data_IF_411283559846
#
_entry.id   IF_411283559846
#
_cell.length_a   1.000
_cell.length_b   1.000
_cell.length_c   1.000
_cell.angle_alpha   90.00
_cell.angle_beta   90.00
_cell.angle_gamma   90.00
#
_symmetry.space_group_name_H-M   'P 1'
#
loop_
_entity.id
_entity.type
_entity.pdbx_description
1 polymer ?
#
# COMPACT_ATOMS: atom_id res chain seq x y z
N UNK A 1 -17.13 63.17 55.79
CA UNK A 1 -16.84 62.33 55.54
C UNK A 1 -18.28 61.70 54.34
N UNK A 2 -17.33 61.71 53.39
CA UNK A 2 -18.14 60.56 52.13
C UNK A 2 -17.85 59.44 51.94
N UNK A 3 -19.45 58.58 52.13
CA UNK A 3 -19.83 57.43 51.93
C UNK A 3 -19.24 57.05 50.73
N UNK A 4 -18.84 55.88 50.23
CA UNK A 4 -18.84 55.36 48.89
C UNK A 4 -19.38 54.08 48.95
N UNK A 5 -20.79 53.99 48.28
CA UNK A 5 -21.33 52.40 48.07
C UNK A 5 -20.75 51.50 46.75
N UNK A 6 -19.88 50.81 46.81
CA UNK A 6 -19.67 49.73 45.42
C UNK A 6 -20.63 48.81 45.67
N UNK A 7 -21.30 49.02 44.02
CA UNK A 7 -22.49 48.08 43.89
C UNK A 7 -21.54 47.27 43.01
N UNK A 8 -21.51 45.54 43.33
CA UNK A 8 -21.08 44.60 42.65
C UNK A 8 -22.01 44.05 41.80
N UNK A 9 -22.38 43.94 40.95
CA UNK A 9 -22.32 43.12 39.77
C UNK A 9 -22.32 41.74 39.61
N UNK A 10 -23.10 40.74 40.19
CA UNK A 10 -22.90 39.08 39.86
C UNK A 10 -23.55 39.01 38.65
N UNK A 11 -22.55 39.12 37.47
CA UNK A 11 -23.25 38.40 36.06
C UNK A 11 -23.16 37.21 36.23
N UNK A 12 -24.68 36.71 36.05
CA UNK A 12 -24.67 34.55 36.51
C UNK A 12 -24.65 34.28 34.83
N UNK A 13 -23.59 33.59 34.42
CA UNK A 13 -23.78 32.99 33.12
C UNK A 13 -24.31 31.82 33.38
N UNK A 14 -25.45 31.50 32.62
CA UNK A 14 -25.85 30.39 32.50
C UNK A 14 -25.67 29.54 31.47
N UNK A 15 -24.49 28.41 31.77
CA UNK A 15 -24.22 26.92 30.70
C UNK A 15 -25.50 26.67 30.24
N UNK A 16 -26.04 27.21 29.10
CA UNK A 16 -27.13 26.30 28.45
C UNK A 16 -26.66 25.57 27.99
N UNK A 17 -26.25 23.91 28.36
CA UNK A 17 -26.16 22.64 28.33
C UNK A 17 -26.89 22.43 27.07
N UNK A 18 -26.56 22.30 25.50
CA UNK A 18 -27.00 21.67 24.86
C UNK A 18 -27.36 20.00 24.92
N UNK A 19 -28.60 19.62 24.50
CA UNK A 19 -28.63 18.28 24.53
C UNK A 19 -28.07 17.77 23.31
N UNK A 20 -27.05 16.69 24.28
CA UNK A 20 -26.59 16.13 23.04
C UNK A 20 -27.37 14.49 22.43
N UNK A 21 -28.19 15.18 21.24
CA UNK A 21 -28.36 14.10 20.55
C UNK A 21 -27.97 12.80 20.87
N UNK A 22 -28.29 11.47 21.24
CA UNK A 22 -27.62 10.64 20.91
C UNK A 22 -27.92 9.99 19.06
N UNK A 23 -26.15 10.21 18.74
CA UNK A 23 -25.72 9.88 17.80
C UNK A 23 -26.64 8.28 17.03
N UNK A 24 -27.30 7.87 16.72
CA UNK A 24 -27.88 6.68 15.96
C UNK A 24 -26.64 6.52 15.25
N UNK A 25 -26.03 4.92 15.65
CA UNK A 25 -25.17 4.49 14.88
C UNK A 25 -25.90 3.87 13.69
N UNK A 26 -25.06 4.74 12.73
CA UNK A 26 -25.98 3.59 11.66
C UNK A 26 -25.56 2.37 11.42
N UNK A 27 -26.68 1.66 11.28
CA UNK A 27 -26.46 -0.12 11.40
C UNK A 27 -25.12 -0.27 10.61
N UNK A 28 -24.25 -1.43 10.90
CA UNK A 28 -23.27 -1.98 10.44
C UNK A 28 -23.89 -2.06 8.98
N UNK A 29 -22.83 -1.79 7.91
CA UNK A 29 -22.92 -2.21 6.37
C UNK A 29 -23.02 -3.62 6.64
N UNK A 30 -23.88 -4.39 5.49
CA UNK A 30 -23.79 -5.80 5.03
C UNK A 30 -22.76 -5.54 4.32
N UNK A 31 -21.50 -6.38 5.07
CA UNK A 31 -19.94 -6.12 3.59
C UNK A 31 -19.29 -7.07 4.52
N UNK A 32 -19.18 -8.33 3.80
CA UNK A 32 -18.45 -9.61 4.38
C UNK A 32 -16.73 -9.34 3.66
N UNK A 33 -16.28 -9.78 4.78
CA UNK A 33 -14.60 -10.49 4.57
C UNK A 33 -15.03 -11.59 3.83
N UNK A 34 -14.64 -11.90 3.03
CA UNK A 34 -14.65 -13.34 2.72
C UNK A 34 -13.55 -14.17 2.60
N UNK A 35 -12.50 -13.89 2.13
CA UNK A 35 -11.19 -14.31 2.20
C UNK A 35 -10.19 -13.16 2.43
N UNK A 36 -9.01 -13.74 3.25
CA UNK A 36 -7.77 -12.78 3.22
C UNK A 36 -6.49 -13.35 3.43
N UNK A 37 -5.36 -13.01 2.97
CA UNK A 37 -4.36 -13.22 2.88
C UNK A 37 -2.58 -12.42 2.41
N UNK A 38 -1.81 -12.71 3.41
CA UNK A 38 -0.65 -12.05 2.35
C UNK A 38 0.54 -12.85 2.16
N UNK A 39 1.46 -12.45 1.35
CA UNK A 39 2.32 -13.03 1.33
C UNK A 39 3.59 -12.12 0.88
N UNK A 40 5.00 -12.49 1.15
CA UNK A 40 6.25 -12.11 1.00
C UNK A 40 6.47 -12.72 -0.40
N UNK A 41 6.57 -11.67 -1.25
CA UNK A 41 6.79 -11.56 -2.23
C UNK A 41 8.33 -11.20 -3.31
N UNK A 42 8.78 -11.33 -3.88
CA UNK A 42 10.37 -10.50 -4.78
C UNK A 42 9.41 -9.64 -5.52
N UNK A 43 10.39 -8.94 -5.21
CA UNK A 43 9.54 -7.24 -6.03
C UNK A 43 10.60 -7.30 -7.49
N UNK A 44 10.34 -7.32 -8.18
CA UNK A 44 11.10 -6.78 -9.60
C UNK A 44 10.58 -5.55 -9.90
N UNK A 45 12.07 -4.91 -10.74
CA UNK A 45 11.90 -3.32 -11.18
C UNK A 45 10.27 -2.75 -11.64
N UNK A 46 9.67 -3.39 -12.14
CA UNK A 46 8.20 -2.86 -12.03
C UNK A 46 6.92 -2.76 -11.26
N UNK A 47 7.28 -3.49 -10.03
CA UNK A 47 6.65 -3.28 -8.74
C UNK A 47 6.97 -2.34 -7.57
N UNK A 48 8.39 -1.95 -7.76
CA UNK A 48 9.15 -1.13 -6.43
C UNK A 48 9.37 0.07 -6.95
N UNK A 49 8.52 0.76 -6.41
CA UNK A 49 7.96 2.69 -6.37
C UNK A 49 9.26 2.88 -6.34
N UNK A 50 10.51 2.50 -5.67
CA UNK A 50 11.98 3.27 -5.69
C UNK A 50 12.71 2.98 -6.36
N UNK A 51 12.51 1.85 -7.59
CA UNK A 51 13.66 1.25 -8.24
C UNK A 51 13.87 2.25 -9.35
N UNK A 52 12.58 2.90 -9.74
CA UNK A 52 13.00 3.35 -11.19
C UNK A 52 12.75 2.45 -12.38
N UNK A 53 12.87 3.02 -13.57
CA UNK A 53 13.04 2.57 -14.63
C UNK A 53 14.11 1.32 -14.96
N UNK A 54 13.45 -0.09 -15.52
CA UNK A 54 14.22 -0.81 -16.02
C UNK A 54 15.13 -0.55 -16.45
N UNK A 55 15.48 0.00 -17.24
CA UNK A 55 16.32 0.84 -17.78
C UNK A 55 16.89 1.73 -17.11
N UNK A 56 18.13 2.35 -16.53
CA UNK A 56 18.73 4.20 -16.07
C UNK A 56 18.95 4.40 -17.30
N UNK A 57 19.05 5.62 -17.08
CA UNK A 57 18.98 6.82 -18.65
C UNK A 57 20.41 6.96 -19.65
N UNK A 58 21.65 6.60 -18.43
CA UNK A 58 22.54 6.18 -18.28
C UNK A 58 22.77 4.71 -19.55
N UNK A 59 22.40 3.92 -19.17
CA UNK A 59 22.05 2.72 -19.51
C UNK A 59 21.44 3.24 -20.85
N UNK A 60 20.03 3.43 -21.07
CA UNK A 60 19.39 3.62 -22.58
C UNK A 60 20.29 4.85 -23.48
N UNK A 61 21.49 5.87 -22.90
CA UNK A 61 22.54 6.53 -23.55
C UNK A 61 23.08 5.55 -24.26
N UNK A 62 24.24 4.84 -23.53
CA UNK A 62 24.77 3.84 -23.95
C UNK A 62 24.40 2.75 -25.23
N UNK A 63 23.54 2.12 -24.90
CA UNK A 63 22.58 1.25 -26.22
C UNK A 63 22.24 2.08 -27.05
N UNK A 64 21.73 3.09 -27.30
CA UNK A 64 21.10 4.36 -28.31
C UNK A 64 22.57 4.57 -29.15
N UNK A 65 23.65 4.54 -28.49
CA UNK A 65 25.57 5.44 -29.26
C UNK A 65 25.71 3.78 -30.15
N UNK A 66 26.15 2.58 -29.07
CA UNK A 66 26.56 1.75 -29.97
C UNK A 66 25.61 1.40 -30.72
N UNK A 67 24.53 1.17 -30.83
CA UNK A 67 23.10 1.35 -32.18
C UNK A 67 23.70 1.96 -32.93
N UNK A 68 23.66 3.38 -32.97
CA UNK A 68 23.99 4.33 -33.69
C UNK A 68 25.32 3.88 -34.27
N UNK A 69 26.60 3.88 -33.34
CA UNK A 69 27.45 3.28 -34.20
C UNK A 69 27.44 1.94 -35.24
N UNK A 70 26.86 0.87 -34.97
CA UNK A 70 26.64 0.00 -35.52
C UNK A 70 26.26 0.38 -37.02
N UNK A 71 25.10 0.99 -37.03
CA UNK A 71 23.95 1.54 -38.19
C UNK A 71 24.70 2.24 -38.89
N UNK A 72 25.80 3.15 -38.85
CA UNK A 72 26.88 4.10 -39.47
C UNK A 72 27.70 3.39 -39.99
N UNK A 73 28.48 2.50 -39.25
CA UNK A 73 29.29 1.45 -39.66
C UNK A 73 29.19 0.70 -41.07
N UNK A 74 27.75 0.23 -40.56
CA UNK A 74 26.86 -0.66 -41.49
C UNK A 74 26.58 0.35 -42.83
N UNK A 75 26.09 0.95 -42.87
CA UNK A 75 25.44 2.07 -43.85
C UNK A 75 26.77 2.65 -44.91
N UNK A 76 28.49 2.55 -44.17
CA UNK A 76 29.39 3.27 -44.39
C UNK A 76 30.19 1.74 -45.37
N UNK A 77 29.91 1.20 -44.94
CA UNK A 77 30.30 -0.50 -45.46
C UNK A 77 31.47 -0.52 -44.62
N UNK A 78 31.76 -0.48 -43.58
CA UNK A 78 33.06 -0.49 -42.71
C UNK A 78 32.92 -1.63 -42.04
N UNK A 79 33.51 -3.06 -42.55
CA UNK A 79 33.17 -3.65 -41.32
C UNK A 79 33.90 -4.47 -40.43
N UNK A 80 35.24 -4.11 -40.33
CA UNK A 80 36.01 -3.84 -39.73
C UNK A 80 35.54 -2.62 -37.87
N UNK A 81 34.91 -1.71 -38.64
CA UNK A 81 34.30 -0.66 -37.58
C UNK A 81 33.11 -1.24 -37.13
N UNK A 82 32.45 -1.89 -37.84
CA UNK A 82 30.71 -2.65 -37.40
C UNK A 82 31.16 -3.95 -36.53
N UNK A 83 32.10 -4.60 -36.67
CA UNK A 83 32.43 -5.97 -35.80
C UNK A 83 32.96 -5.25 -34.59
N UNK A 84 33.82 -4.12 -34.63
CA UNK A 84 34.10 -3.46 -33.56
C UNK A 84 33.37 -3.03 -32.30
N UNK A 85 32.21 -2.00 -33.11
CA UNK A 85 31.36 -1.66 -32.20
C UNK A 85 30.26 -2.85 -31.74
N UNK A 86 30.09 -4.06 -32.68
CA UNK A 86 29.49 -5.01 -31.75
C UNK A 86 29.87 -5.76 -30.73
N UNK A 87 31.30 -5.59 -30.65
CA UNK A 87 31.99 -6.27 -29.90
C UNK A 87 32.18 -5.21 -28.36
N UNK A 88 31.86 -4.22 -28.87
CA UNK A 88 31.52 -2.97 -27.46
C UNK A 88 30.46 -3.29 -27.10
N UNK A 89 29.46 -3.31 -28.08
CA UNK A 89 28.16 -3.10 -27.47
C UNK A 89 27.58 -4.85 -26.70
N UNK A 90 28.30 -5.68 -27.10
CA UNK A 90 28.48 -6.82 -26.22
C UNK A 90 29.03 -7.08 -24.74
N UNK A 91 30.01 -6.14 -24.55
CA UNK A 91 30.64 -6.15 -23.45
C UNK A 91 29.69 -5.09 -22.57
N UNK A 92 29.35 -3.81 -22.73
CA UNK A 92 28.85 -3.09 -22.24
C UNK A 92 27.45 -3.44 -21.46
N UNK A 93 26.79 -4.49 -22.59
CA UNK A 93 25.40 -5.59 -22.39
C UNK A 93 25.63 -6.30 -21.26
N UNK A 94 27.06 -6.96 -21.16
CA UNK A 94 27.49 -7.74 -20.49
C UNK A 94 27.29 -7.19 -18.86
N UNK A 95 28.44 -6.16 -19.05
CA UNK A 95 28.58 -5.20 -17.88
C UNK A 95 27.54 -5.03 -17.03
N UNK A 96 26.94 -4.65 -17.90
CA UNK A 96 25.27 -4.04 -17.45
C UNK A 96 24.18 -5.11 -16.31
N UNK A 97 24.56 -6.16 -17.29
CA UNK A 97 23.86 -7.40 -16.88
C UNK A 97 24.44 -7.91 -15.16
N UNK A 98 25.81 -7.50 -15.49
CA UNK A 98 26.50 -7.77 -14.08
C UNK A 98 26.18 -7.01 -12.84
N UNK A 99 25.85 -6.08 -13.25
CA UNK A 99 25.27 -4.70 -12.06
C UNK A 99 23.81 -5.30 -11.75
N UNK A 100 23.02 -5.44 -12.53
CA UNK A 100 21.61 -5.83 -12.67
C UNK A 100 21.66 -7.22 -11.48
N UNK A 101 22.70 -8.10 -12.11
CA UNK A 101 22.42 -9.71 -11.09
C UNK A 101 23.05 -8.84 -9.53
N UNK A 102 24.17 -8.33 -9.59
CA UNK A 102 24.15 -8.21 -8.21
C UNK A 102 24.04 -7.21 -6.99
N UNK A 103 22.53 -6.81 -7.80
CA UNK A 103 20.96 -6.36 -7.45
C UNK A 103 20.38 -7.03 -6.20
N UNK A 104 20.82 -7.02 -4.97
CA UNK A 104 20.08 -7.66 -3.72
C UNK A 104 18.72 -7.74 -4.36
N UNK A 105 18.05 -8.87 -4.64
CA UNK A 105 16.70 -9.12 -4.23
C UNK A 105 15.89 -8.16 -3.30
N UNK A 106 15.27 -7.58 -3.68
CA UNK A 106 14.35 -6.95 -2.75
C UNK A 106 13.42 -7.69 -2.81
N UNK A 107 12.33 -7.80 -1.61
CA UNK A 107 11.01 -8.48 -0.65
C UNK A 107 10.23 -7.48 -0.57
N UNK A 108 9.11 -7.45 -0.74
CA UNK A 108 7.86 -6.83 -0.06
C UNK A 108 6.46 -8.30 0.34
N UNK A 109 5.50 -7.27 0.89
CA UNK A 109 4.83 -7.91 1.31
C UNK A 109 3.42 -7.63 0.28
N UNK A 110 2.61 -8.48 0.14
CA UNK A 110 1.58 -8.50 -0.85
C UNK A 110 0.10 -8.73 0.24
N UNK A 111 -0.39 -7.86 0.33
CA UNK A 111 -1.76 -8.22 1.19
C UNK A 111 -3.13 -8.35 0.45
N UNK A 112 -4.14 -9.03 0.32
CA UNK A 112 -5.04 -9.40 -0.74
C UNK A 112 -6.27 -9.85 0.25
N UNK A 113 -7.19 -9.36 0.32
CA UNK A 113 -8.44 -8.98 0.94
C UNK A 113 -9.82 -9.28 0.35
N UNK A 114 -10.97 -10.20 -0.20
CA UNK A 114 -12.01 -10.51 -1.40
C UNK A 114 -13.12 -9.77 0.04
N UNK A 115 -13.48 -9.04 -0.43
CA UNK A 115 -15.23 -8.31 0.23
C UNK A 115 -16.17 -8.43 -0.74
N UNK A 116 -16.84 -9.06 -0.11
CA UNK A 116 -18.49 -8.91 -0.99
C UNK A 116 -18.91 -7.93 -0.10
N UNK A 117 -19.47 -7.36 -1.21
CA UNK A 117 -20.84 -6.46 -0.98
C UNK A 117 -22.49 -6.43 -0.89
N UNK A 118 -22.89 -7.02 0.24
CA UNK A 118 -24.03 -7.01 0.18
C UNK A 118 -25.09 -6.21 0.85
N UNK A 119 -24.24 -5.62 0.93
CA UNK A 119 -25.31 -4.09 0.73
C UNK A 119 -26.54 -3.69 -0.22
N UNK A 120 -27.70 -3.22 -0.37
CA UNK A 120 -28.06 -2.71 -1.10
C UNK A 120 -27.57 -1.20 -2.02
N UNK A 121 -26.13 -0.59 -1.07
CA UNK A 121 -25.50 0.31 -2.53
C UNK A 121 -23.89 -0.55 -2.47
N UNK A 122 -23.96 0.11 -3.92
CA UNK A 122 -23.09 0.33 -4.34
C UNK A 122 -21.30 0.80 -3.56
N UNK A 123 -20.40 -0.17 -2.80
CA UNK A 123 -19.47 1.03 -2.73
C UNK A 123 -18.44 1.59 -3.15
N UNK A 124 -18.07 2.85 -2.83
CA UNK A 124 -16.64 4.06 -3.42
C UNK A 124 -15.89 3.70 -3.33
N UNK A 125 -15.92 3.19 -1.76
CA UNK A 125 -14.41 3.16 -0.79
C UNK A 125 -14.32 2.66 0.41
N UNK A 126 -13.42 1.77 0.86
CA UNK A 126 -13.61 1.07 2.19
C UNK A 126 -12.00 1.23 2.76
N UNK A 127 -11.92 1.71 3.99
CA UNK A 127 -10.64 1.73 4.92
C UNK A 127 -11.01 0.47 5.59
N UNK A 128 -9.77 -0.45 5.50
CA UNK A 128 -9.16 -1.59 5.92
C UNK A 128 -8.12 -1.84 7.14
N UNK A 129 -8.32 -2.90 7.88
CA UNK A 129 -6.93 -3.29 8.69
C UNK A 129 -6.77 -4.53 8.69
N UNK A 130 -5.45 -4.59 8.48
CA UNK A 130 -4.99 -5.85 8.37
C UNK A 130 -4.48 -6.20 10.00
N UNK A 131 -5.00 -6.74 10.51
CA UNK A 131 -4.38 -7.30 12.15
C UNK A 131 -3.46 -8.37 12.62
N UNK A 132 -2.59 -8.44 13.08
CA UNK A 132 -1.59 -9.77 13.62
C UNK A 132 -1.91 -9.56 14.84
N UNK A 133 -1.90 -10.63 15.44
CA UNK A 133 -2.20 -11.06 17.03
C UNK A 133 -2.01 -12.60 17.50
N UNK A 134 -1.25 -12.39 18.71
CA UNK A 134 -0.61 -13.68 19.18
C UNK A 134 -2.15 -14.43 19.76
N UNK A 135 -1.89 -15.36 19.22
CA UNK A 135 -3.58 -16.62 19.45
C UNK A 135 -3.54 -16.97 20.82
N UNK A 136 -2.43 -16.99 21.47
CA UNK A 136 -2.87 -17.37 23.10
C UNK A 136 -3.35 -16.62 23.74
N UNK A 137 -2.55 -15.22 23.88
CA UNK A 137 -2.74 -13.92 24.62
C UNK A 137 -3.94 -12.74 24.08
N UNK A 138 -3.74 -12.85 22.74
CA UNK A 138 -5.12 -12.13 21.70
C UNK A 138 -4.20 -11.07 21.79
N UNK A 139 -2.76 -10.50 22.17
CA UNK A 139 -2.65 -8.99 22.05
C UNK A 139 -2.37 -8.99 20.48
N UNK A 140 -2.52 -7.55 20.03
CA UNK A 140 -2.10 -7.22 19.35
C UNK A 140 -0.88 -7.22 18.67
N UNK A 141 -0.10 -7.25 17.54
CA UNK A 141 1.41 -7.52 17.44
C UNK A 141 2.14 -6.75 16.35
N UNK A 142 0.43 -6.23 15.70
CA UNK A 142 0.76 -5.39 14.42
C UNK A 142 -0.07 -5.50 13.80
N UNK A 143 -0.51 -3.93 13.31
CA UNK A 143 -2.06 -3.92 12.62
C UNK A 143 -0.89 -2.52 11.12
N UNK A 144 -2.14 -3.23 10.08
CA UNK A 144 -1.56 -2.44 8.44
C UNK A 144 -3.13 -1.43 8.09
N UNK A 145 -2.74 -0.61 8.18
CA UNK A 145 -4.40 0.37 7.49
C UNK A 145 -3.77 0.51 6.17
N UNK A 146 -5.33 0.44 5.16
CA UNK A 146 -5.46 0.05 3.89
C UNK A 146 -6.81 1.00 3.84
N UNK A 147 -6.77 1.81 2.61
CA UNK A 147 -7.85 2.61 1.98
C UNK A 147 -7.37 1.74 0.37
N UNK A 148 -9.07 1.27 -0.18
CA UNK A 148 -8.94 1.12 -1.32
C UNK A 148 -10.79 1.92 -2.00
N UNK A 149 -9.95 2.97 -2.95
CA UNK A 149 -10.76 3.68 -3.88
C UNK A 149 -11.63 2.55 -4.55
N UNK A 150 -11.78 1.29 -4.72
CA UNK A 150 -12.24 0.61 -5.70
C UNK A 150 -13.72 0.34 -5.69
N UNK A 151 -14.29 0.44 -6.43
CA UNK A 151 -15.75 0.40 -6.48
C UNK A 151 -16.17 -0.79 -6.47
N UNK A 152 -17.13 -1.47 -5.47
CA UNK A 152 -18.10 -2.72 -5.62
C UNK A 152 -19.33 -2.63 -5.96
N UNK A 153 -19.98 -3.32 -6.55
CA UNK A 153 -21.48 -2.84 -6.97
C UNK A 153 -21.75 -4.26 -5.86
N UNK A 154 -22.81 -4.04 -5.53
CA UNK A 154 -24.21 -4.51 -4.64
C UNK A 154 -23.68 -5.84 -5.36
N UNK A 155 -24.13 -7.38 -4.42
CA UNK A 155 -23.85 -8.49 -4.23
C UNK A 155 -22.74 -9.13 -5.28
N UNK A 156 -21.73 -8.03 -5.16
CA UNK A 156 -20.61 -8.28 -5.91
C UNK A 156 -19.13 -8.66 -5.04
N UNK A 157 -18.35 -9.32 -5.24
CA UNK A 157 -17.18 -9.62 -4.36
C UNK A 157 -16.24 -9.09 -5.56
N UNK A 158 -15.16 -8.02 -4.33
CA UNK A 158 -13.98 -7.88 -5.15
C UNK A 158 -12.61 -8.11 -4.52
N UNK A 159 -11.62 -8.85 -4.93
CA UNK A 159 -10.41 -8.73 -4.74
C UNK A 159 -9.48 -6.77 -4.44
N UNK A 160 -9.11 -7.12 -3.37
CA UNK A 160 -8.51 -5.98 -2.87
C UNK A 160 -7.16 -6.11 -3.00
N UNK A 161 -5.82 -5.58 -3.59
CA UNK A 161 -4.48 -6.08 -3.69
C UNK A 161 -3.76 -4.52 -3.12
N UNK A 162 -2.76 -4.85 -2.14
CA UNK A 162 -1.78 -3.46 -1.41
C UNK A 162 -0.75 -4.17 -1.29
N UNK A 163 0.58 -4.01 -1.81
CA UNK A 163 1.99 -3.80 -1.67
C UNK A 163 2.61 -2.95 -0.58
N UNK A 164 3.69 -3.36 0.35
CA UNK A 164 4.09 -2.85 1.24
C UNK A 164 5.08 -3.38 1.09
N UNK A 165 6.76 -2.60 1.67
CA UNK A 165 8.32 -2.97 1.11
C UNK A 165 8.59 -3.09 2.62
N UNK A 166 7.52 -3.25 3.99
CA UNK A 166 8.21 -3.34 5.38
C UNK A 166 7.55 -4.64 5.20
N UNK A 167 8.19 -5.57 6.52
CA UNK A 167 7.36 -6.82 7.07
C UNK A 167 5.94 -6.29 7.67
N UNK A 168 5.13 -7.20 8.05
CA UNK A 168 4.20 -7.40 8.80
C UNK A 168 4.05 -6.61 9.89
N UNK A 169 5.14 -7.40 10.95
CA UNK A 169 5.31 -6.71 12.16
C UNK A 169 6.83 -6.25 12.29
N UNK A 170 7.21 -5.95 13.56
CA UNK A 170 8.41 -5.51 13.65
C UNK A 170 9.44 -6.66 14.75
N UNK A 171 8.62 -7.38 15.20
CA UNK A 171 8.75 -8.82 16.17
C UNK A 171 9.28 -9.68 15.35
N UNK A 172 8.42 -9.83 14.50
CA UNK A 172 8.92 -10.88 13.85
C UNK A 172 10.23 -10.85 12.59
N UNK A 173 11.01 -12.19 13.15
CA UNK A 173 12.35 -12.31 12.19
C UNK A 173 11.77 -12.34 10.71
N UNK A 174 12.31 -11.72 9.81
CA UNK A 174 11.91 -11.80 8.16
C UNK A 174 12.37 -12.95 7.87
N UNK A 175 13.10 -14.30 8.45
CA UNK A 175 13.49 -15.52 8.28
C UNK A 175 12.59 -16.55 9.11
N UNK A 176 11.89 -16.26 10.09
CA UNK A 176 11.08 -16.81 10.65
C UNK A 176 9.39 -16.28 10.00
N UNK A 177 9.30 -16.17 9.02
CA UNK A 177 7.76 -15.77 8.12
C UNK A 177 7.67 -16.79 6.82
N UNK A 178 8.73 -18.19 6.79
CA UNK A 178 8.40 -19.11 6.32
C UNK A 178 7.15 -19.95 6.74
N UNK A 179 6.49 -20.19 5.64
CA UNK A 179 4.68 -20.89 5.53
C UNK A 179 4.66 -21.95 6.68
N UNK A 180 5.85 -22.66 7.11
CA UNK A 180 6.04 -22.98 8.67
C UNK A 180 6.43 -22.78 10.09
N UNK A 181 6.70 -21.61 10.09
CA UNK A 181 6.34 -20.96 11.59
C UNK A 181 5.53 -20.03 12.18
N UNK A 182 4.44 -19.71 10.97
CA UNK A 182 3.13 -18.98 11.23
C UNK A 182 1.96 -20.07 12.81
N UNK A 183 3.16 -20.79 13.49
CA UNK A 183 2.66 -21.49 14.64
C UNK A 183 2.60 -20.64 15.31
N UNK A 184 1.15 -19.30 16.01
CA UNK A 184 1.03 -19.13 16.82
C UNK A 184 0.96 -16.68 16.22
N UNK A 185 1.24 -16.70 15.28
CA UNK A 185 0.51 -15.58 14.75
C UNK A 185 -0.97 -16.06 13.96
N UNK A 186 -2.24 -14.69 14.97
CA UNK A 186 -3.96 -14.72 14.19
C UNK A 186 -3.62 -13.88 13.26
N UNK A 187 -4.44 -13.75 12.31
CA UNK A 187 -4.30 -12.90 11.73
C UNK A 187 -6.10 -12.65 11.28
N UNK A 188 -6.48 -11.22 11.40
CA UNK A 188 -8.23 -11.01 10.89
C UNK A 188 -7.84 -9.67 9.91
N UNK A 189 -8.89 -9.40 9.55
CA UNK A 189 -9.01 -8.12 8.58
C UNK A 189 -10.20 -7.57 9.10
N UNK A 190 -10.28 -6.43 9.37
CA UNK A 190 -11.48 -5.55 10.18
C UNK A 190 -11.53 -4.13 9.15
N UNK A 191 -13.19 -4.08 8.59
CA UNK A 191 -13.41 -2.96 8.17
C UNK A 191 -13.62 -1.99 8.92
N UNK A 192 -12.98 -0.66 9.07
CA UNK A 192 -13.34 0.41 9.79
C UNK A 192 -13.99 1.33 9.01
N UNK A 193 -13.92 1.54 7.73
CA UNK A 193 -14.79 2.63 7.40
C UNK A 193 -15.25 2.30 5.99
N UNK A 194 -16.66 2.64 5.29
CA UNK A 194 -17.27 2.26 3.72
C UNK A 194 -17.88 3.37 4.05
N UNK A 195 -17.60 3.95 2.79
CA UNK A 195 -18.03 5.06 1.97
C UNK A 195 -18.87 4.61 0.74
N UNK A 196 -20.20 5.01 0.11
CA UNK A 196 -20.94 4.51 -0.46
C UNK A 196 -20.52 5.83 -1.88
N UNK A 197 -21.41 4.94 -3.27
CA UNK A 197 -21.60 6.14 -4.35
C UNK A 197 -22.64 7.26 -3.69
N UNK A 198 -23.34 7.20 -3.00
CA UNK A 198 -24.10 8.07 -2.65
C UNK A 198 -24.03 9.01 -1.89
N UNK A 199 -22.65 8.99 -1.39
CA UNK A 199 -21.98 10.00 -0.81
C UNK A 199 -22.32 9.71 1.11
N UNK A 200 -23.19 8.55 1.51
CA UNK A 200 -23.34 7.97 2.72
C UNK A 200 -22.24 7.35 3.15
N UNK A 201 -21.98 7.30 4.20
CA UNK A 201 -20.85 6.05 4.57
C UNK A 201 -20.99 5.70 6.48
N UNK A 202 -20.25 4.88 6.41
CA UNK A 202 -20.21 4.09 8.14
C UNK A 202 -18.91 4.32 8.34
N UNK A 203 -18.71 4.17 9.34
CA UNK A 203 -17.29 3.83 10.09
C UNK A 203 -17.93 3.13 11.48
N UNK A 204 -16.56 1.97 11.33
CA UNK A 204 -16.71 1.40 13.35
C UNK A 204 -16.13 2.20 14.37
N UNK A 205 -16.88 2.43 15.24
CA UNK A 205 -17.12 2.98 16.43
C UNK A 205 -15.62 2.20 17.73
#
# INVERSE_FOLDING_TARGET
>A
MKILVTLAFLLSTSLVTLPQTPSLSAPEPDVAVVKFSWSKERVGWEQDPFSGPIENFDEMRVRSRNEKRILDAKKGGNSAEMNRAERDARSDDALISRIHQNIRARYGFVYKVSVQNNSLKAIKSIDWDYVFFDIQTKDELGRREFTSEEKIATGKTKELKFFIPRPPTQTISVNALDKNERNGLGEAVIIVRVEFVDGTSWQRR
#
